data_IF_857333114894
#
_entry.id   IF_857333114894
#
_cell.length_a   1.000
_cell.length_b   1.000
_cell.length_c   1.000
_cell.angle_alpha   90.00
_cell.angle_beta   90.00
_cell.angle_gamma   90.00
#
_symmetry.space_group_name_H-M   'P 1'
#
loop_
_entity.id
_entity.type
_entity.pdbx_description
1 polymer ?
#
# COMPACT_ATOMS: atom_id res chain seq x y z
N UNK A 1 -15.53 -7.21 14.21
CA UNK A 1 -16.76 -6.78 13.40
C UNK A 1 -16.02 -7.15 11.37
N UNK A 2 -17.02 -7.84 10.84
CA UNK A 2 -16.62 -8.65 9.44
C UNK A 2 -16.66 -7.11 8.19
N UNK A 3 -15.44 -7.04 7.35
CA UNK A 3 -15.44 -6.13 6.30
C UNK A 3 -14.67 -6.64 5.41
N UNK A 4 -15.41 -6.77 4.33
CA UNK A 4 -14.07 -6.83 3.07
C UNK A 4 -12.83 -6.35 2.43
N UNK A 5 -11.86 -6.72 2.36
CA UNK A 5 -10.40 -6.06 1.91
C UNK A 5 -10.20 -6.57 0.68
N UNK A 6 -10.37 -5.67 -0.18
CA UNK A 6 -10.23 -5.70 -1.37
C UNK A 6 -8.66 -5.74 -2.32
N UNK A 7 -8.26 -6.59 -2.05
CA UNK A 7 -7.04 -7.34 -2.36
C UNK A 7 -6.51 -8.46 -2.52
N UNK A 8 -5.94 -9.10 -3.52
CA UNK A 8 -5.51 -10.21 -3.80
C UNK A 8 -3.96 -10.42 -3.10
N UNK A 9 -3.32 -9.58 -2.71
CA UNK A 9 -1.75 -9.65 -2.48
C UNK A 9 -1.76 -9.87 -0.76
N UNK A 10 -1.15 -11.10 -0.52
CA UNK A 10 -1.39 -11.80 0.81
C UNK A 10 -0.29 -10.71 1.94
N UNK A 11 0.73 -10.32 1.07
CA UNK A 11 1.56 -9.21 2.00
C UNK A 11 0.51 -8.38 2.44
N UNK A 12 -0.20 -7.54 1.73
CA UNK A 12 -1.02 -6.42 2.02
C UNK A 12 -2.32 -6.91 3.33
N UNK A 13 -2.58 -8.38 3.37
CA UNK A 13 -3.43 -8.85 3.57
C UNK A 13 -2.91 -9.02 5.29
N UNK A 14 -1.91 -9.58 5.18
CA UNK A 14 -1.06 -9.78 6.54
C UNK A 14 -0.75 -8.25 7.22
N UNK A 15 -0.08 -7.32 6.59
CA UNK A 15 0.02 -6.07 7.13
C UNK A 15 -0.90 -5.52 7.85
N UNK A 16 -2.30 -5.64 7.01
CA UNK A 16 -3.35 -4.88 7.64
C UNK A 16 -4.24 -5.74 8.43
N UNK A 17 -4.23 -7.14 8.83
CA UNK A 17 -4.60 -7.75 9.35
C UNK A 17 -3.64 -7.75 10.67
N UNK A 18 -2.97 -7.33 10.79
CA UNK A 18 -1.65 -7.23 12.05
C UNK A 18 -1.97 -5.71 12.78
N UNK A 19 -2.50 -4.50 11.78
CA UNK A 19 -2.87 -3.02 12.10
C UNK A 19 -3.96 -3.12 12.50
N UNK A 20 -4.78 -3.55 11.93
CA UNK A 20 -6.48 -3.84 12.18
C UNK A 20 -6.69 -4.58 14.05
N UNK A 21 -5.72 -5.67 14.01
CA UNK A 21 -5.76 -6.41 15.69
C UNK A 21 -6.92 -7.28 15.02
N UNK A 22 -7.39 -7.74 16.17
CA UNK A 22 -8.62 -9.12 16.57
C UNK A 22 -10.06 -8.16 16.66
N UNK A 23 -10.21 -6.93 16.99
CA UNK A 23 -11.52 -6.34 16.56
C UNK A 23 -12.30 -6.27 15.13
N UNK A 24 -11.62 -6.71 14.06
CA UNK A 24 -11.45 -6.70 12.81
C UNK A 24 -11.39 -8.11 11.53
N UNK A 25 -12.56 -8.82 11.11
CA UNK A 25 -12.19 -9.82 10.41
C UNK A 25 -12.52 -9.39 9.29
N UNK A 26 -11.14 -9.32 8.29
CA UNK A 26 -11.02 -9.20 7.27
C UNK A 26 -11.54 -10.84 6.19
N UNK A 27 -12.44 -10.21 5.09
CA UNK A 27 -12.42 -11.15 4.32
C UNK A 27 -11.91 -10.63 3.04
N UNK A 28 -11.46 -11.64 2.08
CA UNK A 28 -11.02 -11.13 0.73
C UNK A 28 -11.63 -11.28 -0.35
N UNK A 29 -11.39 -10.52 -1.26
CA UNK A 29 -12.83 -11.09 -2.76
C UNK A 29 -12.80 -12.39 -2.89
N UNK A 30 -11.83 -13.16 -3.06
CA UNK A 30 -12.09 -15.01 -2.94
C UNK A 30 -13.39 -15.28 -2.30
N UNK A 31 -12.95 -15.32 -0.71
CA UNK A 31 -13.87 -15.94 -0.22
C UNK A 31 -15.43 -15.20 -0.22
N UNK A 32 -15.73 -13.98 -0.91
CA UNK A 32 -16.73 -14.19 -1.70
C UNK A 32 -17.41 -13.96 -3.30
N UNK A 33 -16.52 -15.03 -3.57
CA UNK A 33 -16.93 -15.62 -4.84
C UNK A 33 -16.23 -14.49 -6.02
N UNK A 34 -15.25 -13.33 -5.90
CA UNK A 34 -14.74 -12.95 -6.80
C UNK A 34 -13.17 -12.96 -6.71
N UNK A 35 -13.26 -13.92 -8.29
CA UNK A 35 -11.47 -14.33 -8.34
C UNK A 35 -10.82 -13.57 -9.25
N UNK A 36 -11.70 -12.40 -10.35
CA UNK A 36 -10.93 -11.85 -11.34
C UNK A 36 -10.35 -10.53 -10.44
N UNK A 37 -9.61 -10.21 -11.32
CA UNK A 37 -8.81 -9.24 -11.12
C UNK A 37 -9.26 -8.16 -11.35
N UNK A 38 -9.26 -7.08 -10.28
CA UNK A 38 -10.01 -5.50 -10.10
C UNK A 38 -9.30 -4.43 -11.27
N UNK A 39 -9.91 -4.49 -12.54
CA UNK A 39 -8.83 -2.96 -12.95
C UNK A 39 -8.52 -2.02 -12.08
N UNK A 40 -6.70 -1.73 -12.24
CA UNK A 40 -6.31 -0.23 -11.67
C UNK A 40 -6.03 0.97 -12.53
N UNK A 41 -6.79 1.08 -12.76
CA UNK A 41 -6.51 2.31 -14.57
C UNK A 41 -6.63 3.95 -14.27
N UNK A 42 -7.09 3.87 -12.63
CA UNK A 42 -6.90 5.50 -12.53
C UNK A 42 -5.76 6.32 -12.01
N UNK A 43 -6.02 7.22 -12.73
CA UNK A 43 -4.10 8.26 -12.75
C UNK A 43 -3.76 8.89 -11.18
N UNK A 44 -4.73 8.07 -10.26
CA UNK A 44 -4.19 8.45 -8.59
C UNK A 44 -4.11 7.32 -8.15
N UNK A 45 -3.62 7.09 -6.66
CA UNK A 45 -3.85 6.09 -5.86
C UNK A 45 -5.39 5.98 -5.16
N UNK A 46 -5.47 7.04 -4.68
CA UNK A 46 -7.41 7.60 -4.62
C UNK A 46 -8.41 6.91 -5.43
N UNK A 47 -7.99 7.17 -6.64
CA UNK A 47 -8.61 6.51 -7.67
C UNK A 47 -8.86 5.15 -7.66
N UNK A 48 -7.48 4.58 -7.90
CA UNK A 48 -7.52 3.25 -7.49
C UNK A 48 -8.18 2.59 -6.91
N UNK A 49 -8.11 2.52 -5.45
CA UNK A 49 -8.36 2.81 -4.27
C UNK A 49 -10.23 2.51 -4.46
N UNK A 50 -10.49 3.86 -4.77
CA UNK A 50 -12.18 3.84 -4.61
C UNK A 50 -12.93 3.25 -5.54
N UNK A 51 -11.87 2.97 -7.17
CA UNK A 51 -11.99 2.28 -8.20
C UNK A 51 -12.81 0.68 -7.53
N UNK A 52 -11.62 0.15 -6.76
CA UNK A 52 -11.42 -1.07 -6.23
C UNK A 52 -12.63 -1.62 -5.16
N UNK A 53 -12.73 -0.43 -4.43
CA UNK A 53 -13.94 -0.46 -3.76
C UNK A 53 -15.15 -0.56 -4.05
N UNK A 54 -15.54 0.17 -4.89
CA UNK A 54 -16.37 0.48 -5.18
C UNK A 54 -17.03 -0.86 -6.52
N UNK A 55 -16.40 -1.43 -7.04
CA UNK A 55 -15.89 -2.77 -7.22
C UNK A 55 -16.57 -3.80 -6.91
N UNK A 56 -16.21 -3.85 -5.52
CA UNK A 56 -16.46 -5.00 -4.46
C UNK A 56 -17.65 -4.53 -3.94
N UNK A 57 -18.11 -3.04 -3.31
CA UNK A 57 -19.64 -3.42 -3.01
C UNK A 57 -20.45 -2.80 -3.75
N UNK A 58 -20.18 -2.79 -5.01
CA UNK A 58 -21.53 -3.46 -6.05
C UNK A 58 -21.98 -4.71 -6.33
N UNK A 59 -20.89 -5.55 -6.06
CA UNK A 59 -21.01 -7.30 -5.82
C UNK A 59 -21.19 -8.02 -4.87
N UNK A 60 -21.16 -7.51 -3.69
CA UNK A 60 -21.35 -8.16 -2.31
C UNK A 60 -22.28 -7.24 -1.37
N UNK A 61 -22.45 -5.84 -1.92
CA UNK A 61 -23.33 -5.15 -0.80
C UNK A 61 -22.83 -4.62 0.34
N UNK A 62 -21.62 -5.21 0.71
CA UNK A 62 -21.20 -5.85 2.02
C UNK A 62 -20.21 -4.36 2.16
N UNK A 63 -19.86 -4.06 3.46
CA UNK A 63 -18.59 -2.75 4.04
C UNK A 63 -17.63 -3.13 3.46
N UNK A 64 -17.08 -2.19 2.65
CA UNK A 64 -15.82 -2.76 2.01
C UNK A 64 -14.45 -1.62 2.02
N UNK A 65 -13.33 -1.87 2.21
CA UNK A 65 -12.47 -1.28 1.46
C UNK A 65 -11.34 -1.49 0.59
N UNK A 66 -10.32 -0.42 -0.11
CA UNK A 66 -9.48 -1.02 -0.83
C UNK A 66 -7.96 -0.37 -0.43
N UNK A 67 -6.97 -0.55 -0.76
CA UNK A 67 -5.88 0.37 -0.85
C UNK A 67 -5.47 0.51 -1.87
N UNK A 68 -4.88 1.63 -2.14
CA UNK A 68 -3.69 1.46 -3.59
C UNK A 68 -2.40 2.43 -2.64
N UNK A 69 -0.90 2.03 -3.22
CA UNK A 69 0.14 2.33 -2.81
C UNK A 69 1.13 2.46 -3.60
N UNK A 70 1.72 3.45 -3.67
CA UNK A 70 2.66 4.08 -4.43
C UNK A 70 4.24 4.86 -3.39
N UNK A 71 5.48 4.46 -4.19
CA UNK A 71 6.60 5.33 -4.21
C UNK A 71 7.01 6.33 -4.98
N UNK A 72 7.22 7.67 -4.59
CA UNK A 72 7.61 8.28 -5.19
C UNK A 72 9.03 9.20 -4.77
N UNK A 73 9.37 9.36 -5.89
CA UNK A 73 10.80 9.86 -5.92
C UNK A 73 10.75 10.98 -6.39
N UNK A 74 11.14 12.20 -5.06
CA UNK A 74 11.61 13.66 -5.77
C UNK A 74 12.53 13.68 -7.20
N UNK A 75 13.09 13.23 -7.30
CA UNK A 75 14.42 13.27 -8.61
C UNK A 75 14.10 12.53 -9.91
N UNK A 76 12.67 11.69 -9.72
CA UNK A 76 11.90 11.53 -10.97
C UNK A 76 10.95 11.65 -11.20
N UNK A 77 10.44 13.25 -10.76
CA UNK A 77 9.29 13.68 -10.54
C UNK A 77 7.96 13.15 -10.14
N UNK A 78 8.23 12.04 -9.04
CA UNK A 78 7.16 11.33 -8.48
C UNK A 78 6.82 10.16 -9.06
N UNK A 79 8.11 9.33 -10.14
CA UNK A 79 8.13 8.08 -10.60
C UNK A 79 8.50 6.65 -9.15
N UNK A 80 7.85 5.84 -9.20
CA UNK A 80 7.08 5.45 -9.56
C UNK A 80 5.36 5.64 -9.84
N UNK A 81 5.02 6.47 -8.57
CA UNK A 81 3.78 6.73 -8.35
C UNK A 81 2.72 5.55 -7.91
N UNK A 82 1.72 5.94 -8.99
CA UNK A 82 0.88 5.03 -9.25
C UNK A 82 1.03 3.57 -9.71
N UNK A 83 1.96 4.02 -10.89
CA UNK A 83 2.59 2.75 -11.71
C UNK A 83 3.91 1.55 -10.81
N UNK A 84 4.02 2.26 -9.29
CA UNK A 84 4.84 1.39 -8.20
C UNK A 84 5.03 0.24 -8.58
N UNK A 85 3.70 -0.51 -8.87
CA UNK A 85 3.63 -2.64 -8.57
C UNK A 85 4.20 -2.93 -10.00
N UNK A 86 4.09 -1.96 -11.37
CA UNK A 86 4.17 -2.26 -12.99
C UNK A 86 5.08 -1.33 -13.39
N UNK A 87 6.20 -1.01 -12.52
CA UNK A 87 7.45 0.41 -12.90
C UNK A 87 8.00 -0.34 -14.29
N UNK A 88 8.30 -1.50 -14.26
CA UNK A 88 9.45 -2.13 -14.90
C UNK A 88 8.71 -2.50 -16.23
N UNK A 89 7.68 -3.47 -15.88
CA UNK A 89 6.88 -4.48 -16.54
C UNK A 89 5.57 -4.30 -16.45
N UNK A 90 4.42 -5.17 -17.24
CA UNK A 90 3.23 -4.85 -17.51
C UNK A 90 2.76 -5.82 -16.18
N UNK A 91 3.88 -6.71 -15.72
CA UNK A 91 3.85 -7.67 -14.87
C UNK A 91 4.00 -7.05 -13.30
N UNK A 92 3.69 -7.37 -12.23
CA UNK A 92 4.02 -7.99 -10.80
C UNK A 92 5.69 -8.24 -10.91
N UNK A 93 6.78 -7.78 -10.93
CA UNK A 93 8.11 -7.93 -11.14
C UNK A 93 9.15 -7.16 -10.10
N UNK A 94 9.03 -7.38 -8.65
CA UNK A 94 9.65 -6.13 -7.78
C UNK A 94 10.89 -6.22 -7.85
N UNK A 95 11.93 -7.70 -8.26
CA UNK A 95 13.14 -7.37 -8.81
C UNK A 95 13.63 -6.44 -10.07
N UNK A 96 12.68 -6.41 -11.29
CA UNK A 96 13.19 -5.64 -11.76
C UNK A 96 12.60 -4.36 -11.74
N UNK A 97 11.25 -3.93 -10.57
CA UNK A 97 11.00 -2.75 -10.24
C UNK A 97 12.16 -2.10 -9.58
N UNK A 98 13.03 -2.74 -8.63
CA UNK A 98 14.15 -2.73 -8.00
C UNK A 98 15.35 -2.18 -8.60
N UNK A 99 15.94 -2.98 -9.61
CA UNK A 99 16.75 -2.54 -10.61
C UNK A 99 16.47 -1.34 -11.63
N UNK A 100 15.51 -1.21 -11.80
CA UNK A 100 15.12 -0.25 -12.93
C UNK A 100 14.97 1.38 -12.17
N UNK A 101 14.60 1.19 -11.17
CA UNK A 101 14.61 2.16 -9.93
C UNK A 101 16.26 2.76 -9.20
N UNK A 102 16.71 1.56 -9.20
CA UNK A 102 18.20 1.42 -9.05
C UNK A 102 18.69 2.53 -10.25
N UNK A 103 19.21 1.99 -11.35
CA UNK A 103 19.25 2.55 -12.40
C UNK A 103 18.93 3.73 -13.27
N UNK A 104 17.75 4.47 -12.90
CA UNK A 104 16.90 5.51 -13.12
C UNK A 104 17.78 6.58 -12.00
N UNK A 105 18.26 5.91 -10.96
CA UNK A 105 18.73 7.06 -9.77
C UNK A 105 20.52 6.85 -9.93
N UNK A 106 21.20 6.28 -10.68
CA UNK A 106 22.61 6.30 -11.42
C UNK A 106 22.95 7.73 -11.04
N UNK A 107 24.45 7.78 -10.37
CA UNK A 107 24.65 9.17 -10.59
C UNK A 107 23.80 10.56 -9.92
N UNK A 108 22.38 10.19 -9.45
CA UNK A 108 21.64 10.88 -8.66
C UNK A 108 21.77 11.17 -7.25
N UNK A 109 22.30 12.26 -6.56
CA UNK A 109 22.37 12.67 -5.24
C UNK A 109 21.34 12.84 -4.68
N UNK A 110 20.18 13.32 -4.93
CA UNK A 110 18.73 13.61 -4.04
C UNK A 110 17.78 12.38 -4.20
N UNK A 111 17.86 11.79 -3.70
CA UNK A 111 17.87 10.02 -3.13
C UNK A 111 16.03 10.27 -2.34
N UNK A 112 15.44 11.53 -1.82
CA UNK A 112 14.26 11.83 -0.90
C UNK A 112 13.55 11.15 -1.98
N UNK A 113 12.40 10.40 -0.98
CA UNK A 113 11.24 9.68 -1.54
C UNK A 113 10.51 9.89 -0.44
N UNK A 114 8.75 9.74 -0.80
CA UNK A 114 7.92 9.00 0.42
C UNK A 114 6.99 7.62 -0.11
N UNK A 115 6.64 6.91 0.56
CA UNK A 115 5.28 5.83 0.31
C UNK A 115 4.19 6.65 0.82
N UNK A 116 3.29 6.64 0.15
CA UNK A 116 2.34 6.81 -0.08
C UNK A 116 1.01 5.68 -0.21
N UNK A 117 0.05 5.11 0.96
CA UNK A 117 -1.43 4.63 1.03
C UNK A 117 -2.32 5.70 0.79
N UNK A 118 -3.34 4.87 -0.32
CA UNK A 118 -4.70 5.47 0.06
C UNK A 118 -5.24 4.44 0.16
N UNK A 119 -6.16 4.43 1.36
CA UNK A 119 -7.42 3.96 1.95
C UNK A 119 -8.85 4.19 1.19
N UNK A 120 -9.27 3.40 0.48
CA UNK A 120 -11.23 4.04 0.12
C UNK A 120 -11.80 3.19 0.92
N UNK A 121 -12.55 3.07 2.11
CA UNK A 121 -14.06 2.66 2.32
C UNK A 121 -14.74 3.12 2.40
N UNK A 122 -15.86 2.37 1.76
CA UNK A 122 -17.14 2.06 0.94
C UNK A 122 -18.62 1.33 2.18
N UNK A 123 -19.34 1.79 2.94
CA UNK A 123 -19.84 1.70 3.95
C UNK A 123 -21.56 2.38 4.20
N UNK A 124 -22.33 1.99 5.17
CA UNK A 124 -23.67 2.77 4.73
C UNK A 124 -23.48 4.42 4.76
N UNK A 125 -22.73 4.80 5.66
CA UNK A 125 -22.25 6.32 5.30
C UNK A 125 -21.55 7.05 4.29
N UNK A 126 -21.27 6.39 3.07
CA UNK A 126 -20.47 6.78 2.19
C UNK A 126 -19.10 5.81 1.78
N UNK A 127 -18.45 7.13 1.01
CA UNK A 127 -17.35 6.95 0.61
C UNK A 127 -16.48 7.74 1.32
N UNK A 128 -15.24 7.00 1.77
CA UNK A 128 -14.49 7.81 3.15
C UNK A 128 -12.98 7.12 2.78
N UNK A 129 -12.12 8.34 2.53
CA UNK A 129 -10.42 8.39 2.17
C UNK A 129 -10.04 8.23 3.41
N UNK A 130 -8.97 7.77 3.43
CA UNK A 130 -7.97 7.79 4.62
C UNK A 130 -6.23 7.56 3.83
N UNK A 131 -5.27 8.10 4.24
CA UNK A 131 -4.13 8.48 3.84
C UNK A 131 -3.26 8.72 4.86
N UNK A 132 -2.26 7.62 4.51
CA UNK A 132 -0.90 7.66 5.08
C UNK A 132 0.37 7.64 4.24
N UNK A 133 1.90 8.41 4.95
CA UNK A 133 2.36 8.80 4.01
C UNK A 133 3.94 8.56 5.22
N UNK A 134 4.97 7.93 5.07
CA UNK A 134 6.18 7.82 5.21
C UNK A 134 6.95 8.65 4.19
N UNK A 135 8.15 9.51 4.77
CA UNK A 135 9.04 9.84 3.94
C UNK A 135 10.04 9.48 4.33
N UNK A 136 11.31 9.92 3.57
CA UNK A 136 12.46 8.56 3.75
C UNK A 136 13.80 8.64 2.35
N UNK A 137 14.35 8.28 1.87
CA UNK A 137 15.21 7.95 1.30
C UNK A 137 15.63 6.76 0.44
N UNK A 138 15.95 6.67 -0.72
CA UNK A 138 16.18 5.66 -1.68
C UNK A 138 17.61 5.23 -1.45
N UNK A 139 17.97 3.95 -0.87
CA UNK A 139 19.49 3.54 -0.45
C UNK A 139 20.20 3.36 -2.29
N UNK A 140 21.48 3.16 -2.32
CA UNK A 140 21.83 3.06 -3.22
C UNK A 140 22.18 1.39 -3.75
N UNK A 141 21.92 0.87 -3.15
CA UNK A 141 21.99 -0.96 -3.11
C UNK A 141 20.64 -1.92 -2.04
N UNK A 142 20.30 -2.79 -2.21
CA UNK A 142 19.32 -3.34 -1.16
C UNK A 142 19.86 -3.87 -0.12
N UNK A 143 19.18 -4.12 0.55
CA UNK A 143 19.52 -4.26 3.00
C UNK A 143 18.40 -5.01 2.78
N UNK A 144 18.42 -6.12 3.53
CA UNK A 144 17.55 -6.96 4.10
C UNK A 144 16.94 -7.86 3.21
N UNK A 145 15.95 -8.74 3.87
CA UNK A 145 15.36 -9.73 3.06
C UNK A 145 14.14 -9.71 3.39
N UNK A 146 13.35 -9.12 4.09
CA UNK A 146 11.91 -9.18 4.59
C UNK A 146 11.06 -8.08 3.81
N UNK A 147 9.47 -7.86 4.35
CA UNK A 147 8.85 -7.36 3.42
C UNK A 147 8.63 -7.51 1.56
N UNK A 148 8.62 -6.37 0.84
CA UNK A 148 7.81 -6.87 -0.42
C UNK A 148 8.26 -5.49 -1.05
N UNK A 149 8.43 -5.42 -2.44
CA UNK A 149 8.42 -4.55 -3.20
C UNK A 149 10.09 -3.70 -3.50
N UNK A 150 9.47 -2.53 -3.00
CA UNK A 150 11.19 -1.81 -2.54
C UNK A 150 11.38 -1.51 -0.75
N UNK A 151 10.71 -2.30 -0.61
CA UNK A 151 11.00 -2.42 1.08
C UNK A 151 12.62 -2.50 1.27
N UNK A 152 13.73 -3.24 0.24
CA UNK A 152 15.05 -3.25 0.87
C UNK A 152 15.48 -1.90 -0.11
N UNK A 153 15.11 -1.55 -0.51
CA UNK A 153 16.05 -0.31 -0.94
C UNK A 153 15.05 1.32 -0.19
N UNK A 154 14.40 1.61 0.52
CA UNK A 154 13.64 2.42 1.28
C UNK A 154 13.85 1.93 2.68
N UNK A 155 14.66 3.60 3.30
CA UNK A 155 15.37 3.88 4.62
C UNK A 155 14.22 5.10 5.18
N UNK A 156 13.14 5.09 5.73
CA UNK A 156 12.80 6.08 6.45
C UNK A 156 12.78 6.85 7.31
N UNK A 157 12.44 8.04 7.15
CA UNK A 157 13.30 9.33 7.86
C UNK A 157 13.33 8.74 9.58
N UNK A 158 14.51 9.35 10.22
CA UNK A 158 14.80 8.96 11.59
C UNK A 158 15.41 7.72 11.82
N UNK A 159 15.07 6.57 10.90
CA UNK A 159 15.82 5.15 10.80
C UNK A 159 17.34 5.15 9.74
N UNK A 160 18.51 4.18 10.64
CA UNK A 160 19.12 3.79 9.38
C UNK A 160 18.96 2.46 8.75
N UNK A 161 17.78 2.18 8.62
CA UNK A 161 17.63 0.80 8.25
C UNK A 161 16.72 1.12 7.33
N UNK A 162 16.76 -0.13 6.18
CA UNK A 162 15.44 -0.46 5.01
C UNK A 162 14.74 -0.79 5.69
N UNK A 163 13.27 -1.09 5.15
CA UNK A 163 11.96 -1.54 5.95
C UNK A 163 11.96 -3.14 5.59
N UNK A 164 12.81 -3.69 4.73
CA UNK A 164 13.42 -4.99 4.84
C UNK A 164 13.56 -5.49 5.66
N UNK A 165 14.55 -4.80 6.75
CA UNK A 165 15.35 -5.22 7.43
C UNK A 165 14.77 -5.06 9.06
N UNK A 166 13.32 -4.32 8.66
CA UNK A 166 12.68 -4.33 10.19
C UNK A 166 11.89 -5.44 10.14
N UNK A 167 11.47 -5.53 11.50
CA UNK A 167 10.38 -6.75 11.60
C UNK A 167 8.73 -6.38 11.12
N UNK A 168 8.01 -6.96 10.90
CA UNK A 168 6.69 -6.54 10.24
C UNK A 168 5.98 -5.44 11.25
N UNK A 169 6.31 -5.68 12.94
CA UNK A 169 5.94 -5.31 13.63
C UNK A 169 6.76 -3.71 13.60
N UNK A 170 7.68 -3.31 13.50
CA UNK A 170 8.57 -2.17 13.68
C UNK A 170 8.09 -1.67 12.29
N UNK A 171 8.26 -2.36 11.15
CA UNK A 171 7.83 -1.26 9.95
C UNK A 171 5.93 -1.25 9.79
N UNK A 172 4.74 -1.61 10.53
CA UNK A 172 3.88 -1.65 10.70
C UNK A 172 3.79 -0.11 11.51
N UNK A 173 4.82 0.18 12.60
CA UNK A 173 4.60 1.25 13.61
C UNK A 173 4.86 2.90 12.69
N UNK A 174 5.48 2.10 11.82
CA UNK A 174 5.84 4.38 11.30
C UNK A 174 5.73 4.12 9.76
N UNK A 175 4.98 3.00 9.04
CA UNK A 175 4.82 2.70 7.11
C UNK A 175 3.88 3.58 7.10
N UNK A 176 3.55 3.79 6.00
CA UNK A 176 3.24 4.46 5.28
C UNK A 176 0.91 3.28 5.44
N UNK A 177 1.29 2.58 5.51
CA UNK A 177 -0.07 1.61 5.45
C UNK A 177 -0.45 1.37 6.77
N UNK A 178 0.58 1.44 7.55
CA UNK A 178 0.22 1.13 9.32
C UNK A 178 -0.12 2.60 9.61
N UNK A 179 0.51 3.66 9.07
CA UNK A 179 -0.25 5.03 8.90
C UNK A 179 -2.07 5.02 8.50
N UNK A 180 -2.30 4.88 7.50
CA UNK A 180 -3.46 4.80 6.68
C UNK A 180 -4.37 3.88 7.24
N UNK A 181 -4.23 2.77 7.65
CA UNK A 181 -5.14 1.70 8.51
C UNK A 181 -5.34 2.15 10.13
N UNK A 182 -4.68 2.60 10.47
CA UNK A 182 -4.62 3.57 12.07
C UNK A 182 -5.93 4.43 11.68
N UNK A 183 -6.21 5.09 10.73
CA UNK A 183 -6.81 6.03 10.72
C UNK A 183 -8.39 5.68 10.38
N UNK A 184 -8.57 4.22 9.25
CA UNK A 184 -9.36 3.55 9.18
C UNK A 184 -10.08 2.79 10.37
N UNK A 185 -9.20 2.12 11.50
CA UNK A 185 -9.69 1.58 12.31
C UNK A 185 -10.23 3.21 13.46
N UNK A 186 -9.77 3.94 13.87
CA UNK A 186 -10.39 4.88 14.52
C UNK A 186 -11.53 5.26 14.18
N UNK A 187 -11.70 5.51 12.82
CA UNK A 187 -12.95 5.57 12.02
C UNK A 187 -14.08 4.73 12.64
N UNK A 188 -13.85 3.60 12.42
CA UNK A 188 -14.83 2.09 12.36
C UNK A 188 -14.98 1.49 14.06
N UNK A 189 -14.30 1.97 14.80
CA UNK A 189 -14.34 1.98 15.98
C UNK A 189 -15.37 3.54 16.60
N UNK A 190 -15.57 4.11 16.32
CA UNK A 190 -15.94 5.91 16.22
C UNK A 190 -17.64 5.68 15.72
N UNK A 191 -18.07 4.56 14.58
CA UNK A 191 -18.82 4.57 13.85
C UNK A 191 -19.86 3.84 15.10
N UNK A 192 -21.39 4.63 15.50
CA UNK A 192 -22.27 3.75 16.21
C UNK A 192 -23.03 3.30 15.82
#
# INVERSE_FOLDING_TARGET
MKIVFATNNAHKLSEVSQALGEAFTLVTPRECGITEDIPENEPTLEGNALAKARYIRSRTGLDCFADDTGLEVEALGGEPGVHSARYATDGHDDEANKRLLLQRLEGVRNRRARFRTAIALIDSDGEHLFEGVVYGDIACEEHGADGFGYDPLFIPEGEQRTFAQMSAEEKNAISHRGRAVRRLAEYLQNRK
#
